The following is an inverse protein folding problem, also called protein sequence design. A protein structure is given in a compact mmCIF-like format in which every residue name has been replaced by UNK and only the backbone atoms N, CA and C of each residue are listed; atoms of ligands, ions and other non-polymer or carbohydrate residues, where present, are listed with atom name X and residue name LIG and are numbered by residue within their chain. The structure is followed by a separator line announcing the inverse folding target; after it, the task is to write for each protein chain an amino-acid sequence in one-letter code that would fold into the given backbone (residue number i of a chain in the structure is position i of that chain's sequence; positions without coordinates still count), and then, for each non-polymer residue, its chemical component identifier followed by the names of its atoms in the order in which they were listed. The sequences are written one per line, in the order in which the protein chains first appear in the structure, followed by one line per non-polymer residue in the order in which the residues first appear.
data_IF_055161128010
#
_entry.id   IF_055161128010
#
_cell.length_a   1.000
_cell.length_b   1.000
_cell.length_c   1.000
_cell.angle_alpha   90.00
_cell.angle_beta   90.00
_cell.angle_gamma   90.00
#
_symmetry.space_group_name_H-M   'P 1'
#
loop_
_entity.id
_entity.type
_entity.pdbx_description
1 polymer ?
#
# COMPACT_ATOMS: atom_id res chain seq x y z
N UNK A 1 15.20 -59.94 -45.83
CA UNK A 1 16.49 -60.19 -46.58
C UNK A 1 16.55 -58.05 -45.72
N UNK A 2 17.84 -58.04 -45.23
CA UNK A 2 18.20 -56.91 -45.35
C UNK A 2 17.59 -55.77 -44.47
N UNK A 3 18.13 -55.32 -43.38
CA UNK A 3 19.44 -54.76 -42.80
C UNK A 3 20.16 -53.22 -43.57
N UNK A 4 19.82 -52.80 -42.50
CA UNK A 4 21.03 -50.97 -42.08
C UNK A 4 20.92 -50.27 -41.43
N UNK A 5 21.26 -50.92 -39.88
CA UNK A 5 21.88 -49.69 -38.61
C UNK A 5 23.14 -49.16 -39.21
N UNK A 6 23.03 -47.70 -38.88
CA UNK A 6 24.81 -47.48 -38.51
C UNK A 6 24.25 -45.70 -38.86
N UNK A 7 24.56 -45.26 -37.30
CA UNK A 7 25.93 -44.40 -37.26
C UNK A 7 25.50 -44.46 -35.38
N UNK A 8 26.24 -44.99 -34.70
CA UNK A 8 26.42 -43.99 -32.67
C UNK A 8 28.07 -43.43 -32.80
N UNK A 9 28.09 -42.65 -32.36
CA UNK A 9 28.24 -42.48 -30.79
C UNK A 9 28.13 -41.21 -30.06
N UNK A 10 27.36 -41.32 -29.08
CA UNK A 10 27.94 -41.36 -27.55
C UNK A 10 28.65 -40.13 -26.85
N UNK A 11 28.14 -39.02 -25.84
CA UNK A 11 28.47 -39.13 -24.56
C UNK A 11 28.70 -37.65 -23.87
N UNK A 12 27.40 -37.95 -22.89
CA UNK A 12 27.62 -36.99 -21.54
C UNK A 12 28.59 -35.10 -21.81
N UNK A 13 27.69 -34.55 -20.61
CA UNK A 13 28.25 -33.82 -19.66
C UNK A 13 28.83 -32.04 -20.17
N UNK A 14 28.67 -31.30 -19.93
CA UNK A 14 28.72 -30.21 -18.64
C UNK A 14 28.15 -28.82 -18.96
N UNK A 15 28.07 -28.43 -17.43
CA UNK A 15 27.84 -27.15 -17.07
C UNK A 15 28.77 -26.31 -17.66
N UNK A 16 28.59 -24.87 -18.50
CA UNK A 16 28.89 -23.75 -18.01
C UNK A 16 27.98 -22.39 -18.05
N UNK A 17 27.59 -21.41 -17.76
CA UNK A 17 27.73 -19.81 -17.80
C UNK A 17 28.16 -19.53 -18.93
N UNK A 18 27.93 -18.51 -19.95
CA UNK A 18 28.98 -17.88 -20.46
C UNK A 18 27.70 -16.86 -21.24
N UNK A 19 27.30 -15.89 -20.28
CA UNK A 19 26.94 -14.31 -21.24
C UNK A 19 28.01 -14.35 -22.08
N UNK A 20 28.02 -13.98 -23.07
CA UNK A 20 29.16 -13.33 -24.00
C UNK A 20 28.63 -11.82 -24.68
N UNK A 21 29.53 -10.95 -24.25
CA UNK A 21 29.01 -9.78 -24.97
C UNK A 21 29.88 -9.58 -26.25
N UNK A 22 28.57 -8.61 -27.49
CA UNK A 22 29.37 -8.11 -28.25
C UNK A 22 29.17 -6.39 -28.04
N UNK A 23 30.18 -5.73 -27.95
CA UNK A 23 30.96 -5.64 -29.33
C UNK A 23 30.76 -4.10 -28.97
N UNK A 24 30.97 -2.81 -28.50
CA UNK A 24 31.78 -1.87 -29.00
C UNK A 24 31.22 -0.43 -29.40
N UNK A 25 30.87 0.76 -28.72
CA UNK A 25 31.56 2.12 -29.47
C UNK A 25 31.54 2.76 -28.00
N UNK A 26 33.19 4.24 -28.87
CA UNK A 26 33.87 4.64 -27.88
C UNK A 26 32.97 6.15 -27.09
N UNK A 27 33.78 6.10 -26.11
CA UNK A 27 33.93 7.42 -25.67
C UNK A 27 32.95 7.99 -24.68
N UNK A 28 32.94 8.41 -23.45
CA UNK A 28 33.51 9.48 -22.30
C UNK A 28 34.17 8.79 -21.16
N UNK A 29 35.68 8.84 -20.95
CA UNK A 29 36.10 8.44 -19.73
C UNK A 29 35.53 10.03 -18.75
N UNK A 30 34.77 9.60 -17.68
CA UNK A 30 35.05 10.81 -16.75
C UNK A 30 35.31 9.71 -15.12
N UNK A 31 36.43 9.53 -14.93
CA UNK A 31 36.81 8.80 -13.68
C UNK A 31 36.51 10.05 -12.85
N UNK A 32 35.11 9.72 -11.64
CA UNK A 32 35.26 9.38 -10.44
C UNK A 32 36.18 8.66 -9.36
N UNK A 33 37.00 9.79 -8.92
CA UNK A 33 38.03 8.95 -7.68
C UNK A 33 36.61 9.55 -6.63
N UNK A 34 36.63 7.94 -5.83
CA UNK A 34 36.08 8.37 -4.61
C UNK A 34 37.26 8.73 -3.92
N UNK A 35 37.42 9.98 -3.33
CA UNK A 35 37.68 10.42 -2.88
C UNK A 35 37.02 10.49 -1.12
N UNK A 36 37.79 9.87 -0.13
CA UNK A 36 37.98 9.99 1.23
C UNK A 36 37.48 11.08 1.76
N UNK A 37 36.10 11.64 2.48
CA UNK A 37 35.70 12.80 2.63
C UNK A 37 36.88 13.05 3.94
N UNK A 38 37.53 13.97 3.97
CA UNK A 38 38.50 14.60 5.11
C UNK A 38 37.28 15.27 6.03
N UNK A 39 38.19 15.06 7.35
CA UNK A 39 37.35 15.22 9.05
C UNK A 39 37.10 16.67 8.62
N UNK A 40 35.89 17.43 8.76
CA UNK A 40 35.77 18.65 9.19
C UNK A 40 34.88 19.30 10.41
N UNK A 41 35.83 19.11 11.13
CA UNK A 41 35.09 19.69 12.62
C UNK A 41 35.82 20.85 12.64
N UNK A 42 34.78 21.57 12.64
CA UNK A 42 34.95 23.31 13.06
C UNK A 42 34.05 24.01 12.76
N UNK A 43 33.12 24.38 13.69
CA UNK A 43 32.61 25.41 13.49
C UNK A 43 31.59 26.39 12.38
N UNK A 44 30.43 26.20 12.89
CA UNK A 44 29.33 27.41 12.10
C UNK A 44 28.45 27.32 13.57
N UNK A 45 28.45 28.61 14.20
CA UNK A 45 27.37 28.99 14.95
C UNK A 45 26.26 29.51 14.69
N UNK A 46 25.10 28.08 15.25
CA UNK A 46 23.50 28.65 14.24
C UNK A 46 23.17 29.68 15.56
N UNK A 47 23.37 31.37 14.89
CA UNK A 47 22.61 32.37 15.36
C UNK A 47 21.31 32.83 14.84
N UNK A 48 20.31 32.26 14.23
CA UNK A 48 19.25 32.82 13.67
C UNK A 48 18.13 32.10 14.85
N UNK A 49 17.55 32.51 15.73
CA UNK A 49 16.36 32.64 16.69
C UNK A 49 16.52 33.68 17.71
N UNK A 50 15.78 34.56 16.95
CA UNK A 50 15.48 35.57 18.40
C UNK A 50 14.99 34.91 19.55
N UNK A 51 15.38 35.67 20.43
CA UNK A 51 15.20 35.29 21.96
C UNK A 51 13.79 36.02 22.28
N UNK A 52 13.02 34.86 23.23
CA UNK A 52 11.52 35.64 23.73
C UNK A 52 11.64 36.81 24.60
N UNK A 53 11.36 37.73 24.12
CA UNK A 53 11.56 39.05 25.29
C UNK A 53 10.52 38.64 26.68
N UNK A 54 10.69 39.48 27.35
CA UNK A 54 9.60 38.68 28.80
C UNK A 54 8.57 39.47 28.65
N UNK A 55 7.40 38.07 28.89
CA UNK A 55 6.38 38.77 28.68
C UNK A 55 5.42 39.97 29.55
N UNK A 56 4.97 40.98 28.84
CA UNK A 56 4.23 41.79 29.29
C UNK A 56 2.94 41.51 29.58
N UNK A 57 2.29 40.81 30.44
CA UNK A 57 0.60 40.83 31.61
C UNK A 57 -0.11 41.34 30.95
N UNK A 58 -0.92 41.39 29.54
CA UNK A 58 -1.75 41.68 29.11
C UNK A 58 -2.90 41.30 29.50
N UNK A 59 -4.08 42.27 29.45
CA UNK A 59 -5.39 41.54 30.10
C UNK A 59 -6.12 40.81 29.62
N UNK A 60 -6.49 39.71 30.53
CA UNK A 60 -6.75 38.27 30.92
C UNK A 60 -7.55 37.97 29.51
N UNK A 61 -7.10 37.08 28.97
CA UNK A 61 -8.09 36.43 27.38
C UNK A 61 -9.16 35.46 28.44
N UNK A 62 -9.98 35.71 28.02
CA UNK A 62 -11.67 35.02 28.43
C UNK A 62 -10.94 33.51 28.36
N UNK A 63 -11.28 32.77 29.06
CA UNK A 63 -11.48 30.82 29.14
C UNK A 63 -12.10 30.75 28.31
N UNK A 64 -11.70 29.97 27.20
CA UNK A 64 -12.71 29.50 26.29
C UNK A 64 -13.53 28.42 27.55
N UNK A 65 -14.90 28.69 27.39
CA UNK A 65 -15.85 27.94 27.91
C UNK A 65 -16.96 27.27 26.97
N UNK A 66 -15.58 26.46 26.54
CA UNK A 66 -16.25 25.62 25.29
C UNK A 66 -15.88 24.26 25.59
N UNK A 67 -16.40 22.64 25.89
CA UNK A 67 -15.72 21.82 25.94
C UNK A 67 -14.69 21.52 24.37
N UNK A 68 -13.64 21.52 24.27
CA UNK A 68 -12.99 20.98 23.22
C UNK A 68 -13.74 20.20 22.32
N UNK A 69 -13.67 20.52 21.10
CA UNK A 69 -13.89 20.06 19.85
C UNK A 69 -12.84 19.12 19.52
N UNK A 70 -13.05 17.92 19.66
CA UNK A 70 -12.33 16.70 19.73
C UNK A 70 -12.29 16.39 17.95
N UNK A 71 -11.38 17.30 17.15
CA UNK A 71 -11.60 17.45 15.84
C UNK A 71 -10.68 15.58 15.65
N UNK A 72 -12.08 15.52 14.41
CA UNK A 72 -11.40 13.83 13.70
C UNK A 72 -10.23 14.42 13.01
N UNK A 73 -9.07 12.81 13.09
CA UNK A 73 -7.99 12.51 13.19
C UNK A 73 -8.07 11.31 12.24
N UNK A 74 -6.70 11.16 11.48
CA UNK A 74 -6.01 10.15 11.36
C UNK A 74 -5.18 9.41 12.27
N UNK A 75 -5.89 8.22 12.49
CA UNK A 75 -4.91 7.32 13.33
C UNK A 75 -3.99 6.37 13.37
N UNK A 76 -4.25 5.81 12.08
CA UNK A 76 -3.40 4.83 11.00
C UNK A 76 -3.54 4.39 9.37
N UNK A 77 -2.14 4.48 9.19
CA UNK A 77 -2.30 3.89 7.71
C UNK A 77 -2.87 1.71 8.04
N UNK A 78 -3.91 1.79 7.62
CA UNK A 78 -4.54 0.84 7.08
C UNK A 78 -4.30 -0.30 7.02
N UNK A 79 -3.78 -0.40 5.24
CA UNK A 79 -3.27 -1.06 4.11
C UNK A 79 -3.05 -0.05 3.32
N UNK A 80 -2.26 -1.08 2.63
CA UNK A 80 -1.51 -0.84 1.00
C UNK A 80 -2.00 -1.37 -0.41
N UNK A 81 -2.52 -1.06 -0.77
CA UNK A 81 -3.33 -1.74 -1.84
C UNK A 81 -2.76 -2.15 -3.33
N UNK A 82 -1.78 -2.92 -3.82
CA UNK A 82 -1.32 -3.07 -4.88
C UNK A 82 -2.62 -4.03 -5.66
N UNK A 83 -2.44 -2.82 -7.04
CA UNK A 83 -3.31 -3.46 -8.00
C UNK A 83 -1.98 -4.22 -9.10
N UNK A 84 -1.97 -5.55 -9.28
CA UNK A 84 -1.60 -6.77 -10.07
C UNK A 84 -2.10 -6.79 -11.39
N UNK A 85 -1.39 -7.65 -12.11
CA UNK A 85 -1.78 -8.82 -13.43
C UNK A 85 -1.86 -9.71 -13.35
N UNK A 86 -1.17 -10.34 -11.98
CA UNK A 86 -0.89 -11.60 -12.05
C UNK A 86 -0.77 -11.61 -10.24
N UNK A 87 -2.68 -12.02 -9.53
CA UNK A 87 -2.57 -12.01 -8.45
C UNK A 87 -1.78 -13.50 -7.91
N UNK A 88 -1.45 -14.51 -8.68
CA UNK A 88 -0.66 -15.70 -8.03
C UNK A 88 0.85 -15.60 -7.71
N UNK A 89 1.13 -14.91 -8.85
CA UNK A 89 2.79 -14.24 -8.72
C UNK A 89 3.19 -13.29 -7.91
N UNK A 90 2.06 -12.51 -8.04
CA UNK A 90 2.33 -11.49 -6.66
C UNK A 90 2.18 -12.01 -5.03
N UNK A 91 1.28 -13.24 -4.79
CA UNK A 91 1.38 -13.92 -3.48
C UNK A 91 2.35 -14.97 -3.02
N UNK A 92 3.20 -15.29 -4.10
CA UNK A 92 3.90 -16.10 -4.43
C UNK A 92 5.25 -15.33 -3.86
N UNK A 93 5.11 -14.38 -4.19
CA UNK A 93 6.32 -12.93 -3.77
C UNK A 93 6.24 -12.45 -2.64
N UNK A 94 5.03 -12.12 -2.32
CA UNK A 94 4.69 -11.62 -0.92
C UNK A 94 4.69 -12.56 -0.09
N UNK A 95 4.19 -13.79 0.08
CA UNK A 95 4.43 -14.67 1.25
C UNK A 95 5.27 -15.52 1.08
N UNK A 96 6.22 -16.31 -0.02
CA UNK A 96 7.33 -17.38 -0.20
C UNK A 96 8.44 -16.57 -0.28
N UNK A 97 8.72 -15.20 -0.89
CA UNK A 97 10.17 -14.63 -1.04
C UNK A 97 9.92 -13.64 -0.10
N UNK A 98 8.95 -12.93 0.72
CA UNK A 98 9.00 -12.27 1.72
C UNK A 98 8.61 -12.30 3.03
N UNK A 99 8.03 -13.43 2.88
CA UNK A 99 7.52 -14.05 4.49
C UNK A 99 6.11 -13.17 4.73
N UNK A 100 5.67 -12.69 4.09
CA UNK A 100 4.41 -12.22 4.34
C UNK A 100 3.61 -13.41 4.94
N UNK A 101 2.12 -12.72 5.51
CA UNK A 101 1.23 -13.85 6.02
C UNK A 101 -0.20 -13.96 5.56
N UNK A 102 -0.56 -14.66 4.98
CA UNK A 102 -1.89 -15.39 3.94
C UNK A 102 -2.82 -14.35 5.41
N UNK A 103 -3.74 -13.70 5.13
CA UNK A 103 -4.78 -13.59 6.42
C UNK A 103 -6.05 -13.50 5.55
N UNK A 104 -6.34 -13.21 4.12
CA UNK A 104 -7.66 -13.94 3.42
C UNK A 104 -7.68 -13.81 2.02
N UNK A 105 -8.62 -14.06 1.46
CA UNK A 105 -9.03 -13.87 -0.07
C UNK A 105 -10.23 -13.72 -0.14
N UNK A 106 -11.02 -13.01 -1.27
CA UNK A 106 -12.07 -12.78 -1.59
C UNK A 106 -12.39 -11.94 -3.11
N UNK A 107 -13.40 -11.78 -3.70
CA UNK A 107 -13.96 -11.41 -4.73
C UNK A 107 -14.99 -10.78 -4.78
N UNK A 108 -14.72 -9.65 -5.59
CA UNK A 108 -15.77 -8.21 -5.46
C UNK A 108 -16.58 -8.91 -6.54
N UNK A 109 -17.58 -9.03 -6.67
CA UNK A 109 -18.40 -9.64 -7.55
C UNK A 109 -19.21 -8.65 -8.58
N UNK A 110 -19.07 -7.26 -7.48
CA UNK A 110 -19.97 -6.16 -8.42
C UNK A 110 -18.71 -5.04 -9.06
N UNK A 111 -17.62 -5.41 -9.02
CA UNK A 111 -16.51 -4.67 -9.50
C UNK A 111 -15.49 -5.70 -10.05
N UNK A 112 -16.06 -6.98 -10.15
CA UNK A 112 -15.61 -7.51 -10.98
C UNK A 112 -13.74 -8.07 -10.83
N UNK A 113 -13.37 -7.96 -9.76
CA UNK A 113 -11.87 -8.19 -9.35
C UNK A 113 -11.52 -9.13 -7.72
N UNK A 114 -10.88 -9.85 -7.81
CA UNK A 114 -10.64 -10.81 -6.95
C UNK A 114 -9.09 -9.91 -5.95
N UNK A 115 -8.79 -10.35 -4.91
CA UNK A 115 -8.32 -9.64 -3.91
C UNK A 115 -7.88 -10.68 -2.73
N UNK A 116 -6.87 -10.46 -2.02
CA UNK A 116 -6.22 -11.10 -1.14
C UNK A 116 -5.10 -9.89 0.09
N UNK A 117 -5.46 -10.12 0.98
CA UNK A 117 -4.76 -9.48 2.09
C UNK A 117 -4.16 -10.58 2.76
N UNK A 118 -2.11 -9.95 2.64
CA UNK A 118 -1.49 -10.02 3.53
C UNK A 118 -0.56 -9.26 4.55
N UNK A 119 -0.37 -9.61 5.87
CA UNK A 119 -0.09 -9.46 7.10
C UNK A 119 1.47 -9.65 6.81
N UNK A 120 2.46 -7.79 6.94
CA UNK A 120 3.66 -8.02 7.16
C UNK A 120 4.10 -7.38 8.35
N UNK A 121 3.97 -7.98 9.49
CA UNK A 121 3.94 -7.57 11.03
C UNK A 121 2.93 -6.78 11.38
N UNK A 122 2.87 -5.25 11.74
CA UNK A 122 1.56 -4.71 11.84
C UNK A 122 0.92 -4.28 11.14
N UNK A 123 1.55 -4.81 9.40
CA UNK A 123 0.98 -3.92 8.52
C UNK A 123 0.11 -4.62 7.34
N UNK A 124 -0.63 -4.25 6.22
CA UNK A 124 -1.38 -5.46 5.66
C UNK A 124 -1.24 -4.57 4.30
N UNK A 125 -0.71 -5.53 3.78
CA UNK A 125 -1.22 -5.64 2.10
C UNK A 125 -2.06 -6.09 1.25
N UNK A 126 -3.01 -5.59 0.48
CA UNK A 126 -3.82 -6.26 -0.15
C UNK A 126 -3.09 -6.31 -1.64
N UNK A 127 -3.71 -6.79 -2.66
CA UNK A 127 -2.97 -7.68 -3.44
C UNK A 127 -4.26 -7.69 -4.45
N UNK A 128 -4.89 -6.67 -5.60
CA UNK A 128 -6.09 -6.96 -6.13
C UNK A 128 -5.76 -7.43 -7.48
N UNK A 129 -6.41 -7.87 -8.46
CA UNK A 129 -6.45 -8.43 -9.77
C UNK A 129 -7.95 -8.45 -10.66
N UNK A 130 -7.79 -8.01 -11.73
CA UNK A 130 -9.23 -8.72 -12.47
C UNK A 130 -8.70 -9.28 -14.03
N UNK A 131 -9.18 -10.55 -14.35
CA UNK A 131 -9.32 -10.92 -15.66
C UNK A 131 -10.09 -10.46 -16.71
N UNK A 132 -11.04 -9.32 -16.20
CA UNK A 132 -12.14 -8.66 -17.06
C UNK A 132 -11.58 -7.15 -17.36
N UNK A 133 -11.20 -7.13 -18.92
CA UNK A 133 -10.72 -6.12 -19.54
C UNK A 133 -11.30 -4.66 -18.88
N UNK A 134 -12.71 -5.20 -18.60
CA UNK A 134 -13.47 -3.43 -18.55
C UNK A 134 -13.27 -3.15 -17.64
N UNK A 135 -12.64 -4.11 -16.54
CA UNK A 135 -12.91 -3.82 -14.82
C UNK A 135 -11.98 -2.33 -14.50
N UNK A 136 -11.90 -1.87 -13.31
CA UNK A 136 -11.25 -0.23 -13.07
C UNK A 136 -10.12 -1.05 -12.76
N UNK A 137 -9.38 -2.13 -12.59
CA UNK A 137 -8.43 -2.42 -12.10
C UNK A 137 -7.48 -2.82 -12.75
N UNK A 138 -8.03 -3.93 -13.93
CA UNK A 138 -7.52 -4.08 -15.69
C UNK A 138 -7.11 -2.70 -16.17
N UNK A 139 -7.81 -1.88 -15.65
CA UNK A 139 -7.80 -0.73 -16.63
C UNK A 139 -6.43 0.39 -16.17
N UNK A 140 -6.35 0.31 -14.41
CA UNK A 140 -5.29 0.58 -13.57
C UNK A 140 -4.59 -0.18 -14.39
N UNK A 141 -3.96 -1.67 -14.44
CA UNK A 141 -2.38 -2.58 -14.38
C UNK A 141 -1.96 -2.47 -15.70
N UNK A 142 -3.10 -1.92 -16.96
CA UNK A 142 -2.56 -1.52 -18.19
C UNK A 142 -2.32 -0.22 -18.30
N UNK A 143 -2.02 0.99 -17.53
CA UNK A 143 -1.94 2.08 -18.05
C UNK A 143 -0.76 2.67 -17.05
N UNK A 144 -0.95 1.82 -15.71
CA UNK A 144 0.24 2.35 -15.18
C UNK A 144 1.28 0.91 -14.63
N UNK A 145 1.16 -0.23 -15.05
CA UNK A 145 1.73 -1.72 -14.50
C UNK A 145 1.49 -1.89 -13.02
N UNK A 146 1.92 -2.94 -12.67
CA UNK A 146 2.19 -3.41 -11.55
C UNK A 146 2.54 -2.30 -10.12
N UNK A 147 1.38 -1.80 -9.61
CA UNK A 147 2.07 -1.04 -8.32
C UNK A 147 0.69 -0.23 -7.26
N UNK A 148 1.20 0.61 -6.32
CA UNK A 148 0.00 1.14 -5.41
C UNK A 148 -1.02 1.45 -5.74
N UNK A 149 -2.10 0.88 -5.76
CA UNK A 149 -3.37 1.93 -6.27
C UNK A 149 -3.70 2.64 -5.21
N UNK A 150 -4.02 2.63 -4.42
CA UNK A 150 -4.24 3.14 -2.80
C UNK A 150 -3.99 2.97 -1.94
N UNK A 151 -3.92 4.21 -0.86
CA UNK A 151 -3.70 4.22 0.68
C UNK A 151 -4.78 4.35 1.30
N UNK A 152 -5.03 3.37 2.25
CA UNK A 152 -6.05 3.01 3.26
C UNK A 152 -5.59 3.71 4.81
N UNK A 153 -6.27 4.75 4.82
CA UNK A 153 -6.46 5.90 5.80
C UNK A 153 -7.58 5.58 6.90
N UNK A 154 -7.01 5.10 8.14
CA UNK A 154 -7.68 4.91 9.44
C UNK A 154 -8.11 6.40 9.76
N UNK A 155 -9.64 6.98 9.66
CA UNK A 155 -10.23 7.97 10.50
C UNK A 155 -11.32 7.67 11.78
N UNK A 156 -11.07 8.40 13.00
CA UNK A 156 -11.92 7.97 14.28
C UNK A 156 -13.51 8.75 14.06
N UNK A 157 -13.95 9.42 12.93
CA UNK A 157 -14.75 10.23 13.00
C UNK A 157 -14.67 10.73 11.41
N UNK A 158 -15.51 9.90 10.02
CA UNK A 158 -15.21 9.90 9.07
C UNK A 158 -15.85 11.49 8.35
N UNK A 159 -17.08 10.97 9.31
CA UNK A 159 -18.38 12.17 8.67
C UNK A 159 -17.77 13.39 9.31
N UNK A 160 -17.18 13.67 10.25
CA UNK A 160 -16.65 14.78 10.25
C UNK A 160 -15.25 15.27 9.49
N UNK A 161 -14.87 14.36 9.53
CA UNK A 161 -13.44 14.41 8.80
C UNK A 161 -13.41 14.72 7.17
N UNK A 162 -14.77 13.96 6.77
CA UNK A 162 -14.77 14.02 5.33
C UNK A 162 -15.65 15.91 5.21
N UNK A 163 -16.44 16.16 5.74
CA UNK A 163 -16.66 17.62 6.39
C UNK A 163 -16.23 18.62 6.14
N UNK A 164 -14.73 18.20 7.04
CA UNK A 164 -13.79 19.56 7.06
C UNK A 164 -12.70 19.30 5.80
N UNK A 165 -12.34 18.18 5.14
CA UNK A 165 -12.02 18.26 3.68
C UNK A 165 -12.68 19.21 2.61
N UNK A 166 -13.90 18.87 2.82
CA UNK A 166 -14.97 19.33 1.43
C UNK A 166 -14.33 20.91 1.66
N UNK A 167 -14.60 21.04 3.22
CA UNK A 167 -14.37 23.08 3.41
C UNK A 167 -13.22 23.35 3.38
N UNK A 168 -12.33 22.62 3.04
CA UNK A 168 -10.71 22.77 2.44
C UNK A 168 -10.66 22.84 1.46
N UNK A 169 -11.40 22.50 0.68
CA UNK A 169 -11.63 22.47 -1.21
C UNK A 169 -10.96 21.00 -1.83
N UNK A 170 -11.13 20.07 -1.06
CA UNK A 170 -11.01 18.58 -1.41
C UNK A 170 -11.76 18.07 -2.34
N UNK A 171 -11.45 17.68 -2.95
CA UNK A 171 -12.68 16.47 -4.02
C UNK A 171 -12.54 15.47 -3.63
N UNK A 172 -13.91 14.96 -2.77
CA UNK A 172 -13.85 13.35 -2.83
C UNK A 172 -14.93 12.48 -3.10
N UNK A 173 -14.53 11.26 -3.14
CA UNK A 173 -15.91 10.41 -3.60
C UNK A 173 -16.26 9.75 -2.04
N UNK A 174 -17.43 9.76 -2.42
CA UNK A 174 -18.51 9.44 -1.03
C UNK A 174 -19.34 8.07 -1.34
N UNK A 175 -19.48 7.65 -2.66
CA UNK A 175 -20.33 6.87 -2.85
C UNK A 175 -20.30 5.28 -1.74
N UNK A 176 -19.56 5.10 -1.26
CA UNK A 176 -19.11 3.80 -0.39
C UNK A 176 -19.03 4.67 1.22
N UNK A 177 -19.85 5.93 1.36
CA UNK A 177 -20.67 6.56 2.83
C UNK A 177 -21.71 5.79 3.74
N UNK A 178 -22.54 4.78 2.44
CA UNK A 178 -23.87 5.10 3.54
C UNK A 178 -23.61 3.65 4.34
N UNK A 179 -22.89 2.56 4.13
CA UNK A 179 -22.44 2.02 5.42
C UNK A 179 -22.15 2.57 7.09
N UNK A 180 -23.13 2.34 7.55
CA UNK A 180 -22.90 2.76 8.74
C UNK A 180 -21.87 2.25 9.47
N UNK A 181 -21.49 0.84 9.67
CA UNK A 181 -20.01 0.24 10.43
C UNK A 181 -19.13 0.48 9.47
N UNK A 182 -19.23 0.43 7.98
CA UNK A 182 -17.26 0.90 7.51
C UNK A 182 -17.90 1.73 6.27
N UNK A 183 -17.38 2.88 7.00
CA UNK A 183 -17.76 4.36 5.79
C UNK A 183 -16.43 3.89 4.62
N UNK A 184 -16.97 4.28 3.54
CA UNK A 184 -15.73 4.96 2.90
C UNK A 184 -15.80 5.84 1.62
N UNK A 185 -13.91 6.81 1.72
CA UNK A 185 -14.41 8.07 1.00
C UNK A 185 -12.99 7.94 0.37
N UNK A 186 -13.00 8.44 -1.08
CA UNK A 186 -12.00 8.33 -1.82
C UNK A 186 -11.41 10.05 -1.95
N UNK A 187 -10.19 10.00 -1.82
CA UNK A 187 -9.42 10.96 -1.90
C UNK A 187 -8.54 10.95 -3.32
N UNK A 188 -8.72 12.14 -4.47
CA UNK A 188 -8.01 12.00 -5.60
C UNK A 188 -6.68 12.11 -5.23
N UNK A 189 -5.67 11.42 -6.15
CA UNK A 189 -4.13 11.01 -6.43
C UNK A 189 -3.51 13.27 -6.09
N UNK A 190 -4.47 13.94 -6.93
CA UNK A 190 -4.08 15.28 -6.44
C UNK A 190 -3.40 16.02 -5.05
N UNK A 191 -4.31 15.35 -4.17
CA UNK A 191 -4.50 15.73 -3.12
C UNK A 191 -3.41 14.23 -2.56
N UNK A 192 -3.02 13.16 -2.25
CA UNK A 192 -2.39 12.01 -2.20
C UNK A 192 -1.25 12.37 -2.68
N UNK A 193 -0.19 13.28 -3.59
CA UNK A 193 0.83 12.75 -3.92
C UNK A 193 0.99 12.05 -5.54
N UNK A 194 0.13 11.88 -6.21
CA UNK A 194 0.24 10.99 -6.90
C UNK A 194 -0.98 9.27 -6.65
N UNK A 195 -1.08 9.44 -5.79
CA UNK A 195 -1.62 8.02 -4.89
C UNK A 195 -3.00 8.28 -4.61
N UNK A 196 -3.80 7.52 -5.16
CA UNK A 196 -5.78 7.78 -3.97
C UNK A 196 -5.31 7.46 -2.88
N UNK A 197 -6.12 8.44 -1.89
CA UNK A 197 -5.97 7.71 -0.25
C UNK A 197 -7.31 7.31 -0.26
N UNK A 198 -7.72 5.96 0.52
CA UNK A 198 -9.01 5.77 1.00
C UNK A 198 -9.06 5.85 2.75
N UNK A 199 -10.19 6.92 2.88
CA UNK A 199 -10.93 7.23 4.39
C UNK A 199 -11.40 6.34 4.52
N UNK A 200 -11.53 5.61 5.67
CA UNK A 200 -12.36 4.34 6.26
C UNK A 200 -12.47 5.10 7.87
N UNK A 201 -13.54 4.94 7.97
CA UNK A 201 -14.53 5.11 9.10
C UNK A 201 -14.57 3.31 9.94
N UNK A 202 -14.07 2.78 10.63
CA UNK A 202 -14.09 1.84 10.76
C UNK A 202 -14.32 1.52 12.12
N UNK A 203 -15.94 1.01 12.22
CA UNK A 203 -16.63 1.20 13.87
C UNK A 203 -16.48 -0.10 14.64
N UNK A 204 -16.28 -1.47 13.87
CA UNK A 204 -15.98 -2.65 14.53
C UNK A 204 -15.04 -3.34 15.34
N UNK A 205 -14.14 -1.94 16.05
CA UNK A 205 -12.85 -2.46 16.44
C UNK A 205 -11.34 -1.85 16.28
N UNK A 206 -10.19 -2.08 16.54
CA UNK A 206 -9.05 -1.76 15.88
C UNK A 206 -9.09 -2.40 14.58
N UNK A 207 -8.56 -2.03 13.34
CA UNK A 207 -8.58 -2.40 11.87
C UNK A 207 -6.66 -2.61 12.21
N UNK A 208 -6.69 -4.35 13.09
CA UNK A 208 -5.46 -4.36 13.03
C UNK A 208 -4.78 -5.77 11.95
N UNK A 209 -3.87 -6.27 12.13
CA UNK A 209 -3.28 -7.73 11.68
C UNK A 209 -3.16 -8.65 12.67
N UNK A 210 -4.14 -8.44 13.63
CA UNK A 210 -4.22 -9.62 14.71
C UNK A 210 -4.92 -10.43 13.81
N UNK A 211 -5.07 -11.57 15.06
CA UNK A 211 -5.91 -12.86 14.33
C UNK A 211 -7.31 -12.68 14.32
N UNK A 212 -7.74 -11.63 15.77
CA UNK A 212 -9.08 -10.89 15.71
C UNK A 212 -9.41 -10.28 14.72
N UNK A 213 -8.60 -8.96 14.27
CA UNK A 213 -8.92 -8.32 13.43
C UNK A 213 -9.26 -8.87 12.08
N UNK A 214 -8.51 -9.60 11.16
CA UNK A 214 -8.59 -11.02 10.24
C UNK A 214 -10.15 -11.25 10.67
N UNK A 215 -10.68 -11.70 11.70
CA UNK A 215 -11.87 -12.21 11.71
C UNK A 215 -12.81 -11.40 11.75
N UNK A 216 -12.79 -10.06 12.70
CA UNK A 216 -13.08 -8.68 12.20
C UNK A 216 -13.63 -8.56 10.68
N UNK A 217 -12.29 -8.79 9.79
CA UNK A 217 -12.25 -8.38 8.64
C UNK A 217 -13.55 -9.47 7.40
N UNK A 218 -13.01 -10.93 7.97
CA UNK A 218 -14.04 -11.64 7.20
C UNK A 218 -15.34 -11.61 7.52
N UNK A 219 -15.63 -11.50 8.94
CA UNK A 219 -17.38 -11.32 9.39
C UNK A 219 -17.70 -10.27 8.00
N UNK A 220 -16.95 -9.02 8.57
CA UNK A 220 -17.63 -7.97 7.59
C UNK A 220 -17.78 -8.46 5.66
N UNK A 221 -16.56 -8.90 5.04
CA UNK A 221 -16.04 -9.41 3.50
C UNK A 221 -17.95 -10.87 3.75
N UNK A 222 -18.05 -11.42 4.55
CA UNK A 222 -18.56 -11.98 4.69
C UNK A 222 -20.53 -11.94 4.74
N UNK A 223 -20.47 -10.62 5.20
CA UNK A 223 -21.91 -9.89 5.52
C UNK A 223 -22.32 -8.99 3.99
N UNK A 224 -21.41 -8.55 3.51
CA UNK A 224 -21.43 -7.89 2.30
C UNK A 224 -21.65 -8.75 0.48
N UNK A 225 -23.33 -8.34 0.53
CA UNK A 225 -23.95 -8.62 -0.57
C UNK A 225 -23.05 -8.83 -1.52
N UNK A 226 -22.03 -7.50 -1.89
CA UNK A 226 -21.40 -7.61 -3.03
C UNK A 226 -19.76 -8.51 -2.88
N UNK A 227 -19.14 -8.84 -2.20
CA UNK A 227 -18.24 -9.64 -2.28
C UNK A 227 -18.71 -11.13 -1.41
N UNK A 228 -17.63 -12.31 -2.10
CA UNK A 228 -17.82 -13.13 -1.74
C UNK A 228 -16.15 -14.00 -1.38
N UNK A 229 -16.25 -14.28 -0.23
CA UNK A 229 -15.07 -14.69 0.68
C UNK A 229 -14.35 -16.35 -0.16
N UNK A 230 -13.14 -15.83 -0.47
CA UNK A 230 -12.85 -17.35 -0.91
C UNK A 230 -12.25 -17.73 0.31
N UNK A 231 -11.64 -17.59 0.99
CA UNK A 231 -10.90 -18.12 1.83
C UNK A 231 -10.71 -17.07 2.92
N UNK A 232 -11.23 -17.64 4.52
CA UNK A 232 -11.00 -16.45 5.76
C UNK A 232 -9.91 -16.64 6.73
N UNK A 233 -9.93 -16.44 7.57
CA UNK A 233 -8.49 -15.78 8.43
C UNK A 233 -7.68 -17.40 8.28
N UNK A 234 -6.80 -17.19 8.09
CA UNK A 234 -5.56 -17.85 7.76
C UNK A 234 -4.42 -17.77 9.18
N UNK A 235 -4.33 -16.51 9.27
CA UNK A 235 -2.99 -16.06 10.37
C UNK A 235 -3.64 -17.38 11.82
N UNK A 236 -2.27 -17.69 12.50
CA UNK A 236 -2.38 -18.41 13.59
C UNK A 236 -3.01 -17.67 14.70
N UNK A 237 -3.33 -18.42 15.79
CA UNK A 237 -3.85 -17.71 17.06
C UNK A 237 -2.89 -17.81 17.69
N UNK A 238 -2.38 -16.38 18.12
CA UNK A 238 -1.44 -16.28 19.19
C UNK A 238 -1.84 -16.93 20.65
#
# INVERSE_FOLDING_TARGET
MSRSDWCRPNRRLSERNSWRALGTDRARRGSANFRSCPNASKGMRASYWPRPGPESEGPGTPKPTGKERKLARITAINHIAFAVKDLPAALDNAINMLGGEMMMEFESLEDRYQGACVRFGVSIMSFISSNDPDSFISKYVERHGNGIQHIGLEIDDIEEYVTELEAKGVKLDKSEMEDDDYQEALVGPKTGNGVVLQLTGWKAGPFDATHEGCERLCQKYSQNPKLNLLSGNQLPKE
#
